data_IF_813160829138
#
_entry.id   IF_813160829138
#
_cell.length_a   1.000
_cell.length_b   1.000
_cell.length_c   1.000
_cell.angle_alpha   90.00
_cell.angle_beta   90.00
_cell.angle_gamma   90.00
#
_symmetry.space_group_name_H-M   'P 1'
#
loop_
_entity.id
_entity.type
_entity.pdbx_description
1 polymer ?
#
# COMPACT_ATOMS: atom_id res chain seq x y z
N UNK A 1 6.89 -17.52 43.19
CA UNK A 1 6.98 -16.44 42.46
C UNK A 1 6.88 -16.26 40.95
N UNK A 2 5.82 -17.24 40.42
CA UNK A 2 5.48 -17.62 39.25
C UNK A 2 5.50 -16.26 38.10
N UNK A 3 5.89 -16.04 37.69
CA UNK A 3 5.97 -15.00 36.64
C UNK A 3 4.89 -14.95 35.43
N UNK A 4 3.46 -14.55 35.90
CA UNK A 4 2.25 -14.57 35.03
C UNK A 4 2.77 -13.50 33.40
N UNK A 5 2.83 -14.78 32.75
CA UNK A 5 2.57 -14.79 31.29
C UNK A 5 1.91 -13.55 30.51
N UNK A 6 2.42 -12.52 30.50
CA UNK A 6 1.20 -11.52 29.95
C UNK A 6 0.44 -11.89 28.69
N UNK A 7 -0.96 -12.22 29.09
CA UNK A 7 -1.43 -12.35 27.61
C UNK A 7 -1.65 -11.39 26.93
N UNK A 8 -0.81 -11.56 25.67
CA UNK A 8 -0.79 -10.85 24.43
C UNK A 8 -1.95 -10.95 23.75
N UNK A 9 -2.89 -9.46 23.53
CA UNK A 9 -4.06 -9.81 22.66
C UNK A 9 -3.81 -9.88 21.18
N UNK A 10 -4.94 -10.93 20.82
CA UNK A 10 -4.50 -11.53 19.70
C UNK A 10 -6.17 -10.65 18.68
N UNK A 11 -5.43 -10.06 17.88
CA UNK A 11 -5.92 -8.97 16.76
C UNK A 11 -6.64 -10.18 15.75
N UNK A 12 -6.87 -9.95 14.49
CA UNK A 12 -7.39 -10.57 13.56
C UNK A 12 -6.44 -11.03 12.90
N UNK A 13 -7.09 -12.75 12.54
CA UNK A 13 -6.17 -13.93 12.04
C UNK A 13 -5.30 -14.72 13.22
N UNK A 14 -5.61 -14.52 14.76
CA UNK A 14 -4.96 -15.06 15.50
C UNK A 14 -3.82 -15.01 15.97
N UNK A 15 -3.00 -13.08 15.55
CA UNK A 15 -1.66 -13.11 15.64
C UNK A 15 -2.00 -11.37 16.47
N UNK A 16 -0.94 -11.14 17.37
CA UNK A 16 -0.69 -10.89 18.02
C UNK A 16 -1.12 -9.27 17.49
N UNK A 17 -1.78 -8.17 18.26
CA UNK A 17 -2.20 -6.74 17.94
C UNK A 17 -0.52 -5.95 17.69
N UNK A 18 -0.26 -5.73 16.60
CA UNK A 18 1.08 -4.67 16.26
C UNK A 18 1.82 -5.93 15.50
N UNK A 19 1.34 -7.05 14.89
CA UNK A 19 2.07 -8.08 14.31
C UNK A 19 2.76 -7.49 13.03
N UNK A 20 3.76 -7.01 12.42
CA UNK A 20 4.56 -6.81 11.26
C UNK A 20 4.46 -8.24 10.04
N UNK A 21 4.07 -8.24 8.58
CA UNK A 21 3.93 -8.82 7.81
C UNK A 21 6.05 -9.59 7.80
N UNK A 22 6.61 -8.57 7.96
CA UNK A 22 7.88 -9.65 8.02
C UNK A 22 8.52 -10.46 8.79
N UNK A 23 7.64 -10.25 10.12
CA UNK A 23 7.95 -10.96 11.25
C UNK A 23 7.48 -12.81 11.34
N UNK A 24 6.62 -12.63 10.36
CA UNK A 24 5.90 -13.94 9.83
C UNK A 24 6.36 -14.80 8.35
N UNK A 25 6.84 -13.29 7.82
CA UNK A 25 6.90 -14.01 5.99
C UNK A 25 8.18 -13.07 5.82
N UNK A 26 8.86 -13.92 4.44
CA UNK A 26 9.72 -12.77 3.84
C UNK A 26 9.60 -12.00 3.15
N UNK A 27 9.63 -10.51 3.13
CA UNK A 27 9.45 -9.43 2.57
C UNK A 27 10.61 -8.78 1.99
N UNK A 28 10.02 -8.17 0.70
CA UNK A 28 11.31 -7.39 0.29
C UNK A 28 10.73 -5.58 -0.06
N UNK A 29 11.31 -4.89 0.15
CA UNK A 29 11.01 -3.64 0.28
C UNK A 29 9.89 -3.30 0.48
N UNK A 30 8.87 -3.64 1.37
CA UNK A 30 7.63 -3.42 1.68
C UNK A 30 7.19 -2.14 2.40
N UNK A 31 6.20 -1.43 1.58
CA UNK A 31 6.17 -0.05 2.50
C UNK A 31 5.53 -0.47 4.15
N UNK A 32 5.54 0.70 5.05
CA UNK A 32 4.67 0.69 5.99
C UNK A 32 3.43 0.37 6.08
N UNK A 33 2.70 0.53 5.35
CA UNK A 33 1.43 0.67 5.23
C UNK A 33 1.01 -1.36 5.26
N UNK A 34 2.11 -1.77 4.73
CA UNK A 34 1.60 -3.27 4.34
C UNK A 34 2.37 -3.97 5.18
N UNK A 35 3.25 -3.76 5.69
CA UNK A 35 3.83 -3.75 6.48
C UNK A 35 2.98 -4.33 8.03
N UNK A 36 2.38 -2.98 8.29
CA UNK A 36 1.72 -3.04 9.57
C UNK A 36 0.32 -2.72 9.11
N UNK A 37 -0.72 -4.34 9.01
CA UNK A 37 -1.89 -4.40 9.08
C UNK A 37 -2.80 -3.54 9.88
N UNK A 38 -2.29 -3.19 10.67
CA UNK A 38 -3.15 -2.74 11.73
C UNK A 38 -3.35 -1.06 11.18
N UNK A 39 -2.45 -0.20 10.43
CA UNK A 39 -3.15 0.48 9.97
C UNK A 39 -4.35 0.82 8.91
N UNK A 40 -4.99 0.12 8.37
CA UNK A 40 -6.12 -0.37 7.72
C UNK A 40 -7.31 -0.27 8.43
N UNK A 41 -7.79 1.13 8.09
CA UNK A 41 -9.11 1.43 8.85
C UNK A 41 -10.09 1.64 8.34
N UNK A 42 -11.89 1.68 8.67
CA UNK A 42 -13.02 0.97 7.92
C UNK A 42 -13.56 -0.11 7.74
N UNK A 43 -12.52 -1.35 7.76
CA UNK A 43 -13.11 -2.54 7.95
C UNK A 43 -13.57 -2.75 9.34
N UNK A 44 -14.72 -3.43 8.97
CA UNK A 44 -15.43 -4.08 10.34
C UNK A 44 -17.35 -4.04 10.02
N UNK A 45 -17.82 -4.89 11.10
CA UNK A 45 -19.82 -5.04 10.60
C UNK A 45 -20.10 -3.24 11.19
N UNK A 46 -20.99 -2.47 10.60
CA UNK A 46 -21.66 -1.99 11.10
C UNK A 46 -22.77 -2.89 12.39
N UNK A 47 -22.81 -2.05 13.61
CA UNK A 47 -23.78 -2.45 14.23
C UNK A 47 -25.41 -2.74 13.77
N UNK A 48 -25.66 -3.99 13.30
CA UNK A 48 -26.65 -4.37 12.45
C UNK A 48 -27.76 -5.49 13.49
N UNK A 49 -29.29 -5.46 13.33
CA UNK A 49 -29.85 -6.96 13.63
C UNK A 49 -29.15 -8.25 12.55
N UNK A 50 -28.80 -9.17 13.80
CA UNK A 50 -28.68 -10.13 12.66
C UNK A 50 -29.80 -11.13 11.47
N UNK A 51 -31.10 -10.45 11.96
CA UNK A 51 -32.12 -11.12 10.90
C UNK A 51 -31.87 -10.14 9.63
N UNK A 52 -31.37 -8.91 9.70
CA UNK A 52 -31.71 -7.88 8.98
C UNK A 52 -30.14 -7.62 8.19
N UNK A 53 -29.23 -8.61 8.29
CA UNK A 53 -27.88 -8.54 7.72
C UNK A 53 -27.68 -9.07 6.66
N UNK A 54 -27.32 -8.33 5.44
CA UNK A 54 -27.22 -8.20 3.95
C UNK A 54 -26.15 -8.92 3.31
N UNK A 55 -25.76 -9.68 2.49
CA UNK A 55 -24.76 -10.21 1.91
C UNK A 55 -23.72 -9.63 1.65
N UNK A 56 -24.08 -8.04 1.22
CA UNK A 56 -23.17 -6.99 0.51
C UNK A 56 -22.56 -6.44 1.86
N UNK A 57 -23.49 -6.52 3.47
CA UNK A 57 -22.56 -6.48 4.33
C UNK A 57 -21.64 -7.20 4.73
N UNK A 58 -21.22 -8.69 4.01
CA UNK A 58 -20.32 -9.29 4.41
C UNK A 58 -18.92 -8.28 4.15
N UNK A 59 -18.91 -7.62 2.70
CA UNK A 59 -17.60 -6.78 1.95
C UNK A 59 -17.32 -6.15 3.17
N UNK A 60 -16.16 -5.89 3.05
CA UNK A 60 -15.35 -5.34 4.31
C UNK A 60 -15.08 -5.14 5.38
N UNK A 61 -15.91 -6.56 6.00
CA UNK A 61 -16.46 -6.92 6.96
C UNK A 61 -15.13 -7.60 7.95
N UNK A 62 -13.97 -7.85 7.36
CA UNK A 62 -13.04 -8.97 7.80
C UNK A 62 -11.70 -7.57 7.47
N UNK A 63 -11.31 -7.61 8.94
CA UNK A 63 -9.90 -6.42 8.76
C UNK A 63 -9.11 -7.35 7.82
N UNK A 64 -7.69 -7.03 7.55
CA UNK A 64 -6.69 -7.59 6.66
C UNK A 64 -5.73 -7.63 8.22
N UNK A 65 -4.72 -8.91 7.87
CA UNK A 65 -3.62 -9.41 8.68
C UNK A 65 -2.32 -9.85 7.86
N UNK A 66 -1.71 -10.14 8.65
CA UNK A 66 -0.16 -10.25 8.08
C UNK A 66 0.11 -11.38 7.13
N UNK A 67 -1.53 -12.56 7.10
CA UNK A 67 -1.51 -13.80 6.07
C UNK A 67 -2.63 -12.95 4.91
N UNK A 68 -2.53 -11.83 5.00
CA UNK A 68 -3.77 -11.37 3.66
C UNK A 68 -2.73 -9.96 3.25
N UNK A 69 -1.35 -9.39 3.79
CA UNK A 69 -0.73 -8.76 3.05
C UNK A 69 0.30 -9.36 1.76
N UNK A 70 0.39 -8.30 1.34
CA UNK A 70 1.23 -8.72 -0.26
C UNK A 70 2.75 -8.55 0.42
N UNK A 71 3.71 -9.37 -0.09
CA UNK A 71 4.56 -9.92 0.26
C UNK A 71 5.93 -8.97 -0.40
N UNK A 72 5.23 -8.58 -1.26
CA UNK A 72 6.18 -7.15 -2.06
C UNK A 72 5.66 -6.16 -2.44
N UNK A 73 6.01 -5.24 -3.31
CA UNK A 73 5.14 -4.22 -3.75
C UNK A 73 6.18 -3.24 -4.49
N UNK A 74 5.59 -3.41 -5.94
CA UNK A 74 6.35 -2.95 -7.03
C UNK A 74 6.05 -1.70 -7.28
N UNK A 75 5.52 0.06 -6.45
CA UNK A 75 5.39 0.87 -6.80
C UNK A 75 6.13 1.63 -8.06
N UNK A 76 5.15 2.05 -8.96
CA UNK A 76 5.88 3.05 -9.96
C UNK A 76 5.77 4.53 -9.75
N UNK A 77 7.05 5.27 -9.38
CA UNK A 77 6.70 6.37 -9.21
C UNK A 77 6.19 7.39 -10.45
N UNK A 78 5.23 8.14 -10.43
CA UNK A 78 5.51 9.39 -11.83
C UNK A 78 5.71 10.70 -11.24
N UNK A 79 6.52 10.94 -10.28
CA UNK A 79 7.01 12.25 -10.19
C UNK A 79 7.86 12.41 -11.23
N UNK A 80 8.66 12.50 -11.96
CA UNK A 80 9.38 12.48 -13.33
C UNK A 80 8.55 12.89 -14.49
N UNK A 81 7.43 12.34 -14.51
CA UNK A 81 6.29 12.14 -15.66
C UNK A 81 5.37 13.69 -15.12
N UNK A 82 4.85 13.32 -14.34
CA UNK A 82 3.97 14.71 -13.13
C UNK A 82 4.57 15.83 -13.09
N UNK A 83 6.29 16.10 -12.91
CA UNK A 83 6.71 17.38 -13.59
C UNK A 83 6.96 17.86 -14.69
N UNK A 84 7.03 17.04 -15.90
CA UNK A 84 7.18 17.49 -17.38
C UNK A 84 5.46 17.92 -18.00
N UNK A 85 4.80 17.15 -17.42
CA UNK A 85 3.03 17.55 -17.69
C UNK A 85 2.31 18.79 -17.00
N UNK A 86 3.28 18.93 -16.23
CA UNK A 86 2.92 20.64 -15.83
C UNK A 86 3.80 21.20 -16.66
N UNK A 87 5.14 21.18 -17.59
CA UNK A 87 5.32 22.18 -18.27
C UNK A 87 4.49 22.20 -19.28
N UNK A 88 3.64 21.66 -19.99
CA UNK A 88 3.08 21.59 -21.08
C UNK A 88 3.87 21.15 -21.94
N UNK A 89 3.84 21.83 -23.01
CA UNK A 89 3.64 20.65 -24.59
C UNK A 89 4.95 21.71 -25.16
N UNK A 90 6.51 20.84 -25.27
CA UNK A 90 7.22 21.64 -25.93
C UNK A 90 7.32 22.84 -27.10
N UNK A 91 8.20 23.31 -26.88
CA UNK A 91 8.12 24.28 -28.27
C UNK A 91 8.82 24.91 -28.39
N UNK A 92 9.69 24.90 -30.18
CA UNK A 92 10.73 25.00 -30.61
C UNK A 92 11.06 26.61 -30.85
N UNK A 93 11.62 27.93 -30.41
CA UNK A 93 11.87 29.04 -30.47
C UNK A 93 13.49 29.30 -31.25
N UNK A 94 14.11 28.06 -31.16
CA UNK A 94 15.29 28.45 -31.63
C UNK A 94 15.55 28.89 -33.39
N UNK A 95 16.56 29.17 -33.72
CA UNK A 95 16.72 29.70 -34.76
C UNK A 95 17.75 28.56 -35.64
N UNK A 96 17.50 27.97 -36.94
CA UNK A 96 18.76 27.31 -37.62
C UNK A 96 20.22 28.23 -37.67
N UNK A 97 21.00 27.97 -37.06
CA UNK A 97 22.61 28.52 -37.49
C UNK A 97 23.42 27.30 -37.76
N UNK A 98 23.13 26.28 -38.23
CA UNK A 98 24.20 24.53 -39.08
C UNK A 98 24.87 25.96 -39.98
N UNK A 99 26.30 26.09 -40.63
CA UNK A 99 26.67 26.33 -41.22
C UNK A 99 26.26 24.80 -42.48
N UNK A 100 26.37 25.43 -43.33
CA UNK A 100 26.13 24.62 -44.51
C UNK A 100 27.51 23.57 -44.62
N UNK A 101 27.45 21.84 -44.42
CA UNK A 101 28.58 21.26 -44.35
C UNK A 101 28.52 20.69 -45.97
N UNK A 102 29.90 21.28 -46.64
CA UNK A 102 30.04 20.24 -47.99
C UNK A 102 30.59 19.13 -47.37
N UNK A 103 29.51 18.09 -48.24
CA UNK A 103 30.47 16.96 -48.54
C UNK A 103 31.52 16.92 -49.61
N UNK A 104 32.80 17.32 -49.09
CA UNK A 104 34.19 16.84 -49.74
C UNK A 104 34.53 15.39 -48.83
#
# INVERSE_FOLDING_TARGET
>A
MASVAAQQELGPGGVPINAKTSDYYRTEDLPQRFENPTVFQGYGQKPQHPMYTTEASKYGAKKPSVHTMPLCFYAKSQKFSEHLGKCGMPRNYSLNTSADKSVV
#
